data_IF_503052399281
#
_entry.id   IF_503052399281
#
_cell.length_a   1.000
_cell.length_b   1.000
_cell.length_c   1.000
_cell.angle_alpha   90.00
_cell.angle_beta   90.00
_cell.angle_gamma   90.00
#
_symmetry.space_group_name_H-M   'P 1'
#
loop_
_entity.id
_entity.type
_entity.pdbx_description
1 polymer ?
#
# COMPACT_ATOMS: atom_id res chain seq x y z
N UNK A 1 5.13 13.74 48.26
CA UNK A 1 4.73 13.16 47.09
C UNK A 1 4.68 13.65 45.71
N UNK A 2 5.70 13.76 45.34
CA UNK A 2 5.70 14.10 43.33
C UNK A 2 4.84 13.25 42.67
N UNK A 3 3.44 13.33 42.60
CA UNK A 3 3.12 13.11 41.95
C UNK A 3 3.18 12.82 40.31
N UNK A 4 3.81 11.88 40.09
CA UNK A 4 4.58 11.40 38.87
C UNK A 4 3.30 11.30 37.71
N UNK A 5 3.50 12.67 37.13
CA UNK A 5 2.30 12.49 35.93
C UNK A 5 2.56 11.97 35.05
N UNK A 6 2.17 10.53 34.68
CA UNK A 6 1.90 9.66 33.99
C UNK A 6 1.60 10.34 32.25
N UNK A 7 3.02 10.33 31.79
CA UNK A 7 2.87 10.79 30.25
C UNK A 7 1.95 9.69 29.60
N UNK A 8 0.84 10.51 28.73
CA UNK A 8 0.22 9.61 27.86
C UNK A 8 0.60 8.76 27.28
N UNK A 9 0.33 7.31 26.72
CA UNK A 9 0.95 6.29 26.46
C UNK A 9 0.07 6.18 25.13
N UNK A 10 1.00 6.23 23.83
CA UNK A 10 0.08 6.77 22.57
C UNK A 10 0.35 5.07 21.56
N UNK A 11 -0.74 4.86 20.70
CA UNK A 11 -0.30 4.07 19.43
C UNK A 11 -1.19 4.62 18.12
N UNK A 12 -0.73 4.59 17.20
CA UNK A 12 -1.45 4.84 16.07
C UNK A 12 -1.27 3.37 14.84
N UNK A 13 -2.73 3.21 15.08
CA UNK A 13 -3.12 1.97 13.61
C UNK A 13 -2.98 3.04 12.14
N UNK A 14 -2.69 2.34 11.75
CA UNK A 14 -2.53 2.70 10.34
C UNK A 14 -3.36 1.73 9.01
N UNK A 15 -4.79 2.60 8.42
CA UNK A 15 -5.55 0.98 7.77
C UNK A 15 -5.85 1.99 6.08
N UNK A 16 -5.79 0.87 5.42
CA UNK A 16 -6.00 1.53 4.08
C UNK A 16 -7.14 0.78 3.49
N UNK A 17 -8.17 1.81 2.52
CA UNK A 17 -9.48 1.39 2.37
C UNK A 17 -10.37 0.95 2.79
N UNK A 18 -10.64 1.92 4.21
CA UNK A 18 -11.43 1.59 4.78
C UNK A 18 -12.47 2.92 4.85
N UNK A 19 -13.88 2.92 4.81
CA UNK A 19 -14.44 4.27 5.31
C UNK A 19 -14.30 4.52 6.61
N UNK A 20 -13.75 6.12 7.04
CA UNK A 20 -13.95 6.60 7.97
C UNK A 20 -15.12 6.18 8.92
N UNK A 21 -16.57 6.19 8.11
CA UNK A 21 -17.79 5.36 9.11
C UNK A 21 -17.25 3.87 9.88
N UNK A 22 -16.74 3.57 8.67
CA UNK A 22 -16.74 2.04 9.51
C UNK A 22 -15.38 1.97 10.55
N UNK A 23 -14.40 3.04 10.60
CA UNK A 23 -13.69 3.24 11.67
C UNK A 23 -13.92 3.69 12.81
N UNK A 24 -15.22 4.95 12.58
CA UNK A 24 -15.59 4.93 13.97
C UNK A 24 -16.52 4.14 14.78
N UNK A 25 -17.47 3.41 13.62
CA UNK A 25 -18.03 1.92 14.03
C UNK A 25 -17.05 1.51 15.23
N UNK A 26 -16.23 1.21 14.44
CA UNK A 26 -15.35 0.14 15.64
C UNK A 26 -14.89 0.76 16.86
N UNK A 27 -14.73 2.22 16.98
CA UNK A 27 -14.00 3.09 18.00
C UNK A 27 -15.66 2.94 18.83
N UNK A 28 -16.51 3.05 18.32
CA UNK A 28 -17.80 3.22 19.16
C UNK A 28 -18.09 1.66 19.99
N UNK A 29 -17.34 0.76 19.36
CA UNK A 29 -17.14 -0.13 20.46
C UNK A 29 -16.46 -0.66 21.50
N UNK A 30 -15.42 0.65 21.74
CA UNK A 30 -15.06 0.06 22.89
C UNK A 30 -15.64 0.19 23.94
N UNK A 31 -15.01 -0.57 25.40
CA UNK A 31 -15.55 -0.31 26.68
C UNK A 31 -16.23 0.70 27.18
N UNK A 32 -17.12 0.99 28.13
CA UNK A 32 -17.53 2.26 28.44
C UNK A 32 -16.51 2.53 29.85
N UNK A 33 -15.30 1.52 29.81
CA UNK A 33 -14.01 1.52 31.16
C UNK A 33 -13.45 2.28 30.58
N UNK A 34 -13.25 2.82 29.24
CA UNK A 34 -12.36 3.52 27.89
C UNK A 34 -12.06 4.81 28.56
N UNK A 35 -10.88 5.26 29.02
CA UNK A 35 -10.82 6.63 29.77
C UNK A 35 -9.41 7.44 28.62
N UNK A 36 -9.88 6.99 27.26
CA UNK A 36 -8.57 7.35 26.81
C UNK A 36 -9.46 8.43 25.53
N UNK A 37 -8.39 9.09 24.65
CA UNK A 37 -8.63 9.35 23.93
C UNK A 37 -8.57 8.83 22.18
N UNK A 38 -9.31 9.08 20.81
CA UNK A 38 -9.44 8.14 20.10
C UNK A 38 -9.25 9.10 18.44
N UNK A 39 -8.36 9.40 18.08
CA UNK A 39 -8.21 10.65 17.18
C UNK A 39 -8.24 10.05 15.79
N UNK A 40 -9.05 9.89 14.76
CA UNK A 40 -8.88 9.31 13.83
C UNK A 40 -9.03 10.65 12.31
N UNK A 41 -7.90 10.50 11.43
CA UNK A 41 -7.14 11.11 10.26
C UNK A 41 -7.49 10.46 9.38
N UNK A 42 -7.77 11.05 8.46
CA UNK A 42 -8.47 10.36 6.72
C UNK A 42 -7.77 10.84 6.06
N UNK A 43 -6.78 10.38 5.00
CA UNK A 43 -6.28 11.44 4.04
C UNK A 43 -5.99 10.32 2.34
N UNK A 44 -6.87 10.53 1.48
CA UNK A 44 -7.39 9.78 0.53
C UNK A 44 -7.57 8.13 0.49
N UNK A 45 -7.12 7.20 0.74
CA UNK A 45 -6.98 5.66 0.82
C UNK A 45 -6.81 5.12 2.46
N UNK A 46 -5.62 6.57 2.99
CA UNK A 46 -5.38 5.99 4.33
C UNK A 46 -6.15 6.76 4.96
N UNK A 47 -6.35 5.88 6.37
CA UNK A 47 -6.62 6.55 7.63
C UNK A 47 -5.62 6.08 8.89
N UNK A 48 -5.51 7.09 9.77
CA UNK A 48 -4.93 6.90 10.79
C UNK A 48 -5.90 7.01 11.82
N UNK A 49 -5.45 5.93 13.02
CA UNK A 49 -6.15 6.22 14.12
C UNK A 49 -5.56 6.21 15.26
N UNK A 50 -5.35 7.58 16.19
CA UNK A 50 -4.62 7.49 16.89
C UNK A 50 -5.07 7.40 18.33
N UNK A 51 -4.44 6.42 18.88
CA UNK A 51 -5.06 6.03 20.46
C UNK A 51 -4.16 6.84 21.85
N UNK A 52 -4.62 7.30 22.73
CA UNK A 52 -3.89 7.73 23.83
C UNK A 52 -4.42 7.69 25.31
N UNK A 53 -3.80 6.98 26.11
CA UNK A 53 -4.56 6.75 27.72
C UNK A 53 -3.69 7.05 28.99
N UNK A 54 -3.91 7.05 29.77
CA UNK A 54 -2.85 7.53 30.81
C UNK A 54 -2.77 5.70 31.32
N UNK A 55 -3.68 5.11 30.99
CA UNK A 55 -3.45 3.65 31.47
C UNK A 55 -3.12 2.50 30.65
N UNK A 56 -2.17 2.12 30.46
CA UNK A 56 -1.09 1.43 29.39
C UNK A 56 -2.20 0.49 29.21
N UNK A 57 -2.87 -0.36 30.05
CA UNK A 57 -3.54 -1.76 30.22
C UNK A 57 -5.03 -1.58 29.32
N UNK A 58 -5.63 -0.73 29.68
CA UNK A 58 -6.91 -0.04 29.14
C UNK A 58 -6.16 0.11 27.77
N UNK A 59 -5.11 0.99 27.25
CA UNK A 59 -4.79 1.19 26.18
C UNK A 59 -4.25 0.08 24.98
N UNK A 60 -4.16 -0.63 25.85
CA UNK A 60 -3.50 -2.00 25.31
C UNK A 60 -4.87 -2.74 24.58
N UNK A 61 -5.65 -2.96 25.30
CA UNK A 61 -6.87 -3.87 25.09
C UNK A 61 -7.54 -2.70 24.40
N UNK A 62 -8.09 -2.04 24.03
CA UNK A 62 -8.32 -0.81 23.27
C UNK A 62 -7.58 -1.07 21.70
N UNK A 63 -6.50 -1.10 21.97
CA UNK A 63 -5.94 -1.24 20.75
C UNK A 63 -5.89 -2.56 20.07
N UNK A 64 -6.25 -3.78 20.83
CA UNK A 64 -6.29 -4.92 20.70
C UNK A 64 -7.77 -5.51 19.88
N UNK A 65 -8.45 -5.25 20.71
CA UNK A 65 -9.83 -4.52 20.02
C UNK A 65 -10.11 -4.33 18.30
N UNK A 66 -9.13 -3.03 18.22
CA UNK A 66 -9.52 -2.32 17.21
C UNK A 66 -8.99 -2.73 16.15
N UNK A 67 -7.79 -3.87 16.39
CA UNK A 67 -6.42 -4.40 15.79
C UNK A 67 -7.45 -5.47 14.88
N UNK A 68 -8.71 -5.89 16.00
CA UNK A 68 -9.35 -7.33 15.46
C UNK A 68 -10.47 -6.91 14.95
N UNK A 69 -11.05 -5.83 14.89
CA UNK A 69 -12.62 -5.24 14.20
C UNK A 69 -12.05 -4.69 12.58
N UNK A 70 -10.85 -4.39 12.85
CA UNK A 70 -9.77 -3.77 11.16
C UNK A 70 -9.24 -4.49 10.44
N UNK A 71 -8.85 -6.11 10.90
CA UNK A 71 -8.23 -6.52 10.61
C UNK A 71 -7.88 -6.68 8.85
N UNK A 72 -8.92 -6.38 8.19
CA UNK A 72 -8.58 -6.48 6.78
C UNK A 72 -7.81 -5.38 6.06
N UNK A 73 -8.06 -4.12 7.16
CA UNK A 73 -7.80 -3.01 6.49
C UNK A 73 -6.55 -2.32 6.90
N UNK A 74 -6.03 -3.13 8.12
CA UNK A 74 -4.69 -2.66 9.16
C UNK A 74 -3.60 -2.82 8.20
N UNK A 75 -2.58 -2.22 8.20
CA UNK A 75 -1.80 -2.66 7.20
C UNK A 75 -0.33 -1.98 7.64
N UNK A 76 -0.42 -1.91 9.02
CA UNK A 76 0.68 -1.08 9.79
C UNK A 76 0.32 -0.26 11.19
N UNK A 77 1.39 0.68 11.94
CA UNK A 77 1.58 0.80 12.93
C UNK A 77 2.62 1.85 13.27
N UNK A 78 2.32 2.79 14.25
CA UNK A 78 2.90 3.91 14.57
C UNK A 78 3.54 4.40 13.16
N UNK A 79 5.07 4.49 12.99
CA UNK A 79 5.75 5.53 11.81
C UNK A 79 5.45 4.63 10.02
N UNK A 80 4.96 3.55 10.19
CA UNK A 80 5.26 2.73 9.67
C UNK A 80 4.70 3.34 8.13
N UNK A 81 5.03 3.38 6.88
CA UNK A 81 4.57 3.93 5.55
C UNK A 81 3.66 2.71 4.87
N UNK A 82 2.55 3.10 4.78
CA UNK A 82 2.28 2.12 3.32
C UNK A 82 3.32 2.13 2.48
N UNK A 83 4.12 2.07 1.74
CA UNK A 83 5.23 1.77 0.85
C UNK A 83 6.35 0.85 1.45
N UNK A 84 6.58 1.01 3.04
CA UNK A 84 7.32 -0.09 3.86
C UNK A 84 6.67 -0.79 3.92
N UNK A 85 4.98 -0.91 4.18
CA UNK A 85 4.23 -2.21 4.46
C UNK A 85 4.21 -2.82 3.23
N UNK A 86 3.95 -2.48 2.48
CA UNK A 86 4.06 -3.01 0.64
C UNK A 86 5.27 -3.73 0.36
N UNK A 87 6.55 -3.06 0.81
CA UNK A 87 8.09 -3.70 0.38
C UNK A 87 8.05 -5.29 1.26
N UNK A 88 7.51 -5.13 2.36
CA UNK A 88 7.64 -5.78 3.42
C UNK A 88 6.84 -7.21 3.14
N UNK A 89 5.61 -7.04 2.69
CA UNK A 89 4.64 -7.73 2.37
C UNK A 89 5.22 -8.35 1.29
N UNK A 90 5.42 -7.78 0.39
CA UNK A 90 6.25 -8.09 -1.11
C UNK A 90 7.40 -9.49 -0.80
N UNK A 91 8.15 -9.00 0.27
CA UNK A 91 9.27 -9.82 0.78
C UNK A 91 9.18 -10.80 1.11
N UNK A 92 8.19 -11.06 2.26
CA UNK A 92 7.47 -12.07 3.06
C UNK A 92 6.72 -13.01 2.33
N UNK A 93 6.49 -12.52 1.16
CA UNK A 93 5.40 -13.69 0.13
C UNK A 93 6.73 -13.76 -1.12
N UNK A 94 7.79 -13.83 -1.00
CA UNK A 94 8.77 -13.47 -2.15
C UNK A 94 8.10 -13.42 -3.49
N UNK A 95 7.28 -11.62 -3.21
CA UNK A 95 6.36 -11.84 -4.64
C UNK A 95 7.73 -10.43 -5.35
N UNK A 96 7.67 -10.64 -6.70
CA UNK A 96 8.43 -9.38 -7.59
C UNK A 96 7.40 -8.94 -8.41
N UNK A 97 8.18 -7.14 -8.21
CA UNK A 97 6.76 -6.11 -9.17
C UNK A 97 7.97 -5.38 -10.06
N UNK A 98 6.80 -5.35 -11.20
CA UNK A 98 8.05 -4.67 -12.12
C UNK A 98 6.78 -3.94 -12.45
N UNK A 99 7.58 -2.73 -13.30
CA UNK A 99 6.88 -1.78 -14.15
C UNK A 99 6.59 -2.16 -15.57
N UNK A 100 5.23 -1.83 -16.41
CA UNK A 100 5.60 -2.04 -17.64
C UNK A 100 5.53 -0.38 -18.58
N UNK A 101 5.67 0.21 -17.70
CA UNK A 101 5.76 1.59 -18.73
C UNK A 101 6.86 2.43 -17.30
N UNK A 102 7.16 3.85 -18.17
CA UNK A 102 8.05 4.44 -17.83
C UNK A 102 7.53 5.54 -16.74
N UNK A 103 5.95 5.83 -16.82
CA UNK A 103 5.40 6.39 -16.03
C UNK A 103 5.02 5.86 -14.40
N UNK A 104 4.35 4.55 -14.60
CA UNK A 104 4.36 3.75 -13.32
C UNK A 104 5.94 3.64 -12.77
N UNK A 105 7.24 3.10 -13.35
CA UNK A 105 7.64 3.03 -13.08
C UNK A 105 8.56 4.58 -12.12
N UNK A 106 8.47 5.24 -12.64
CA UNK A 106 8.76 7.19 -12.02
C UNK A 106 8.26 6.77 -10.41
N UNK A 107 6.93 6.43 -10.72
CA UNK A 107 6.10 7.12 -9.36
C UNK A 107 6.20 6.11 -8.18
N UNK A 108 6.64 4.55 -8.62
CA UNK A 108 6.94 3.50 -7.77
C UNK A 108 8.77 3.67 -7.05
N UNK A 109 9.35 3.89 -8.23
CA UNK A 109 11.30 4.43 -7.63
C UNK A 109 10.51 5.44 -6.61
N UNK A 110 10.47 6.39 -7.28
CA UNK A 110 10.73 7.72 -6.23
C UNK A 110 10.03 7.06 -4.53
N UNK A 111 9.37 6.06 -4.85
CA UNK A 111 8.59 5.79 -3.20
C UNK A 111 9.54 4.84 -2.42
N UNK A 112 9.70 4.13 -3.55
CA UNK A 112 10.64 2.51 -2.80
C UNK A 112 11.79 2.61 -2.71
N UNK A 113 12.58 3.68 -3.96
CA UNK A 113 14.21 3.38 -3.41
C UNK A 113 14.85 3.94 -2.12
N UNK A 114 14.38 4.59 -1.63
CA UNK A 114 15.29 4.66 -0.12
C UNK A 114 15.00 3.75 1.17
N UNK A 115 13.51 2.52 0.36
CA UNK A 115 13.55 1.93 1.65
C UNK A 115 14.32 0.30 1.78
N UNK A 116 14.54 -0.07 2.76
CA UNK A 116 15.41 -1.42 3.11
C UNK A 116 14.71 -2.54 2.66
N UNK A 117 15.11 -3.56 1.58
CA UNK A 117 14.84 -4.12 0.79
C UNK A 117 13.75 -4.16 -0.37
N UNK A 118 13.76 -2.82 -0.68
CA UNK A 118 13.14 -2.53 -1.99
C UNK A 118 13.58 -3.33 -3.56
N UNK A 119 14.97 -3.42 -3.13
CA UNK A 119 16.10 -3.75 -4.36
C UNK A 119 15.66 -5.39 -4.66
N UNK A 120 14.87 -6.44 -3.68
CA UNK A 120 14.73 -7.72 -3.59
C UNK A 120 13.52 -8.32 -4.19
N UNK A 121 12.32 -6.59 -4.03
CA UNK A 121 11.11 -6.76 -4.48
C UNK A 121 10.36 -6.38 -5.47
N UNK A 122 11.09 -4.89 -5.39
CA UNK A 122 11.09 -4.03 -7.11
C UNK A 122 12.23 -4.48 -8.18
N UNK A 123 11.92 -4.62 -9.60
CA UNK A 123 13.33 -4.76 -10.42
C UNK A 123 12.67 -3.50 -10.96
N UNK A 124 14.32 -2.97 -10.39
CA UNK A 124 14.58 -1.34 -10.71
C UNK A 124 15.22 -1.30 -12.40
N UNK A 125 15.59 -2.73 -13.13
CA UNK A 125 16.03 -2.84 -13.93
C UNK A 125 15.30 -3.27 -15.37
N UNK A 126 14.26 -4.08 -14.45
CA UNK A 126 13.49 -4.30 -15.79
C UNK A 126 12.16 -3.70 -16.43
N UNK A 127 12.51 -2.07 -15.55
CA UNK A 127 11.62 -1.09 -16.39
C UNK A 127 11.57 -1.39 -17.69
N UNK A 128 10.94 -1.18 -18.48
CA UNK A 128 11.01 -0.84 -20.20
C UNK A 128 11.66 0.03 -20.73
N UNK A 129 12.17 1.31 -20.02
CA UNK A 129 12.73 2.30 -20.56
C UNK A 129 14.51 2.28 -20.51
N UNK A 130 14.30 1.40 -19.29
CA UNK A 130 16.01 0.49 -18.90
C UNK A 130 16.66 -0.32 -19.63
N UNK A 131 15.86 -1.18 -20.02
CA UNK A 131 16.14 -2.36 -21.24
C UNK A 131 15.57 -2.12 -22.28
N UNK A 132 16.39 -2.14 -22.99
CA UNK A 132 15.89 -2.02 -24.51
C UNK A 132 15.56 -3.28 -24.93
N UNK A 133 16.24 -4.66 -24.67
CA UNK A 133 15.78 -6.06 -25.36
C UNK A 133 14.12 -6.08 -24.72
N UNK A 134 14.14 -6.00 -23.36
CA UNK A 134 12.69 -6.25 -23.22
C UNK A 134 11.61 -5.06 -23.64
N UNK A 135 12.31 -4.38 -23.32
CA UNK A 135 11.18 -3.24 -24.56
C UNK A 135 11.00 -3.92 -26.02
N UNK A 136 11.63 -3.78 -26.70
CA UNK A 136 11.53 -4.55 -28.27
C UNK A 136 10.57 -6.05 -27.97
N UNK A 137 11.16 -6.92 -26.81
CA UNK A 137 9.80 -8.25 -27.00
C UNK A 137 8.56 -7.86 -26.42
N UNK A 138 8.57 -6.87 -25.32
CA UNK A 138 6.89 -6.29 -25.38
C UNK A 138 6.60 -5.47 -26.26
N UNK A 139 7.35 -4.77 -26.89
CA UNK A 139 6.66 -3.84 -28.13
C UNK A 139 5.86 -5.23 -29.07
N UNK A 140 6.77 -6.28 -29.08
CA UNK A 140 6.69 -7.12 -30.44
C UNK A 140 5.65 -8.04 -30.00
N UNK A 141 5.16 -8.58 -29.13
CA UNK A 141 3.57 -9.08 -28.51
C UNK A 141 2.65 -8.12 -28.20
N UNK A 142 2.71 -6.89 -28.29
CA UNK A 142 1.30 -5.39 -28.31
C UNK A 142 1.36 -5.49 -29.74
N UNK A 143 1.93 -6.10 -31.05
CA UNK A 143 1.45 -5.90 -31.97
C UNK A 143 0.00 -5.73 -32.55
N UNK A 144 -0.58 -6.80 -31.63
CA UNK A 144 -2.04 -7.26 -31.80
C UNK A 144 -3.26 -7.07 -30.86
N UNK A 145 -2.27 -5.80 -29.50
CA UNK A 145 -2.74 -5.57 -28.47
C UNK A 145 -4.07 -4.65 -29.12
N UNK A 146 -5.38 -4.30 -28.08
CA UNK A 146 -5.88 -3.17 -28.16
C UNK A 146 -4.92 -1.63 -28.27
N UNK A 147 -5.79 -0.75 -29.15
CA UNK A 147 -4.54 0.68 -29.06
C UNK A 147 -5.28 1.44 -27.75
N UNK A 148 -6.36 1.71 -27.91
CA UNK A 148 -7.21 2.46 -26.92
C UNK A 148 -6.96 2.36 -25.45
N UNK A 149 -6.57 2.95 -24.69
CA UNK A 149 -6.15 3.46 -23.25
C UNK A 149 -7.90 3.21 -22.53
N UNK A 150 -8.00 2.40 -21.29
CA UNK A 150 -6.78 1.92 -20.66
C UNK A 150 -6.79 0.45 -20.97
N UNK A 151 -7.05 -0.42 -22.01
CA UNK A 151 -7.16 -1.72 -22.43
C UNK A 151 -5.75 -2.08 -22.69
N UNK A 152 -4.66 -0.55 -23.44
CA UNK A 152 -3.79 -0.94 -24.26
C UNK A 152 -2.54 -1.24 -22.86
N UNK A 153 -3.48 -0.40 -21.99
CA UNK A 153 -1.67 -0.54 -20.24
C UNK A 153 -2.30 -1.52 -19.65
N UNK A 154 -3.34 -1.99 -20.17
CA UNK A 154 -4.06 -3.47 -19.56
C UNK A 154 -2.99 -4.79 -20.06
N UNK A 155 -3.28 -4.21 -21.06
CA UNK A 155 -2.53 -5.31 -22.11
C UNK A 155 -1.12 -5.57 -21.91
N UNK A 156 -0.24 -4.76 -22.00
CA UNK A 156 1.10 -3.92 -21.33
C UNK A 156 1.39 -4.80 -19.63
N UNK A 157 0.74 -4.30 -19.19
CA UNK A 157 0.94 -5.15 -17.62
C UNK A 157 1.29 -6.84 -17.50
N UNK A 158 -0.12 -7.32 -18.38
CA UNK A 158 -0.19 -8.30 -18.15
C UNK A 158 0.77 -9.45 -19.01
N UNK A 159 0.95 -8.57 -20.49
CA UNK A 159 2.56 -9.17 -21.23
C UNK A 159 3.91 -9.01 -20.32
N UNK A 160 4.03 -8.01 -19.36
CA UNK A 160 5.27 -8.04 -18.71
C UNK A 160 5.12 -8.72 -17.53
N UNK A 161 4.20 -8.96 -16.92
CA UNK A 161 4.38 -10.05 -15.90
C UNK A 161 4.69 -11.64 -16.60
N UNK A 162 4.10 -11.79 -17.92
CA UNK A 162 4.53 -13.42 -18.60
C UNK A 162 6.03 -13.03 -19.05
N UNK A 163 6.51 -12.02 -19.84
CA UNK A 163 7.60 -11.70 -19.97
C UNK A 163 8.96 -11.87 -18.57
N UNK A 164 8.43 -11.42 -17.68
CA UNK A 164 9.28 -11.29 -16.77
C UNK A 164 9.18 -12.28 -15.63
N UNK A 165 8.16 -13.06 -15.68
CA UNK A 165 7.71 -14.08 -14.68
C UNK A 165 7.49 -13.25 -12.91
N UNK A 166 7.20 -11.81 -13.09
CA UNK A 166 6.40 -11.41 -11.88
C UNK A 166 5.53 -11.18 -11.40
N UNK A 167 5.33 -11.94 -9.98
CA UNK A 167 4.08 -11.85 -9.45
C UNK A 167 3.19 -10.67 -9.83
N UNK A 168 3.78 -9.50 -10.09
CA UNK A 168 2.91 -7.91 -9.95
C UNK A 168 3.58 -7.22 -10.49
N UNK A 169 2.95 -6.57 -11.89
CA UNK A 169 3.05 -5.64 -12.78
C UNK A 169 2.48 -4.54 -12.70
N UNK A 170 3.14 -3.38 -12.30
CA UNK A 170 2.36 -2.21 -12.93
C UNK A 170 2.65 -1.48 -14.24
N UNK A 171 1.16 -0.64 -14.47
CA UNK A 171 1.18 0.55 -15.71
C UNK A 171 0.35 1.54 -15.23
N UNK A 172 0.85 2.46 -16.11
CA UNK A 172 0.39 3.75 -15.83
C UNK A 172 -1.17 4.37 -17.20
N UNK A 173 -2.05 4.61 -16.81
CA UNK A 173 -2.96 5.18 -17.70
C UNK A 173 -2.76 6.92 -17.78
N UNK A 174 -2.35 7.77 -18.14
CA UNK A 174 -2.12 9.30 -18.40
C UNK A 174 -3.99 9.54 -18.59
N UNK A 175 -4.58 10.68 -18.14
CA UNK A 175 -5.91 11.02 -18.24
C UNK A 175 -5.57 12.44 -18.19
N UNK A 176 -6.27 13.15 -18.65
CA UNK A 176 -6.52 14.66 -18.83
C UNK A 176 -5.81 15.51 -17.66
N UNK A 177 -6.92 15.01 -16.59
CA UNK A 177 -6.83 15.46 -15.18
C UNK A 177 -6.18 14.62 -14.00
N UNK A 178 -5.66 13.02 -14.13
CA UNK A 178 -5.69 12.43 -13.45
C UNK A 178 -5.07 11.28 -14.08
N UNK A 179 -4.28 10.24 -13.51
CA UNK A 179 -3.60 9.28 -13.50
C UNK A 179 -4.52 7.95 -12.93
N UNK A 180 -4.15 6.64 -13.93
CA UNK A 180 -5.11 5.59 -13.12
C UNK A 180 -3.98 4.43 -13.55
N UNK A 181 -3.66 4.23 -12.26
CA UNK A 181 -2.73 2.69 -11.90
C UNK A 181 -2.96 1.46 -12.39
N UNK A 182 -2.82 0.54 -12.86
CA UNK A 182 -3.44 -0.35 -13.57
C UNK A 182 -2.11 -1.20 -12.63
N UNK A 183 -2.29 -2.26 -11.83
CA UNK A 183 -1.52 -3.58 -10.87
C UNK A 183 -2.07 -4.97 -11.21
N UNK A 184 -1.75 -5.77 -12.21
CA UNK A 184 -1.73 -6.74 -12.32
C UNK A 184 -1.56 -7.93 -11.27
N UNK A 185 -1.51 -8.78 -11.36
CA UNK A 185 -1.57 -10.12 -10.54
C UNK A 185 -2.10 -10.98 -11.28
N UNK A 186 -1.72 -12.57 -10.52
CA UNK A 186 -2.40 -13.85 -10.89
C UNK A 186 -3.81 -13.81 -10.79
N UNK A 187 -4.65 -13.24 -10.17
CA UNK A 187 -6.09 -13.38 -10.12
C UNK A 187 -6.78 -12.10 -10.83
N UNK A 188 -5.72 -11.05 -11.28
CA UNK A 188 -6.67 -10.54 -12.58
C UNK A 188 -5.76 -8.70 -12.14
N UNK A 189 -6.85 -7.85 -12.28
CA UNK A 189 -5.92 -6.83 -12.52
C UNK A 189 -6.88 -5.27 -12.22
N UNK A 190 -6.05 -5.05 -11.53
CA UNK A 190 -6.73 -3.54 -10.25
C UNK A 190 -6.48 -2.31 -10.59
#
# INVERSE_FOLDING_TARGET
>A
MTNKEERPTGCVLRLFGVPEQTVQKAVETLPDTWQGTVHCRTRGAETLVALQSSTPQQLHRAVQQLRTSLAPALYGEGEQTLAAAAVQALEQHRKLLVCSDAAAGALLETRLENLSGAEKVFDFGAMSYANAALTARLSRKLRKAPQAEPARTLARVQVMQKLTGAALAAGCVELPQSRLLLVGGKKGCW
#
